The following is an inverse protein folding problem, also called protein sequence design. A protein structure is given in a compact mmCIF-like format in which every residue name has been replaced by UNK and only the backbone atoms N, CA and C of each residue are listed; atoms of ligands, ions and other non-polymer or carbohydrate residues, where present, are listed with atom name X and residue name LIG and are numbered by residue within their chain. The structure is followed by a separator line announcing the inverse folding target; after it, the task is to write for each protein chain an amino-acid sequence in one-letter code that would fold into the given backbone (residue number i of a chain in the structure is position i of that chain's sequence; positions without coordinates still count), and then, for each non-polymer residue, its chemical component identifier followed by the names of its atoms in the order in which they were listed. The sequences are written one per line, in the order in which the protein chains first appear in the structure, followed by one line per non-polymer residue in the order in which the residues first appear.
data_IF_065904851599
#
_entry.id   IF_065904851599
#
_cell.length_a   1.000
_cell.length_b   1.000
_cell.length_c   1.000
_cell.angle_alpha   90.00
_cell.angle_beta   90.00
_cell.angle_gamma   90.00
#
_symmetry.space_group_name_H-M   'P 1'
#
loop_
_entity.id
_entity.type
_entity.pdbx_description
1 polymer ?
#
# COMPACT_ATOMS: atom_id res chain seq x y z
N UNK A 1 -2.55 -11.52 40.77
CA UNK A 1 -1.94 -12.39 40.48
C UNK A 1 -2.48 -13.74 40.74
N UNK A 2 -3.92 -13.94 39.83
CA UNK A 2 -4.59 -14.85 39.04
C UNK A 2 -5.48 -14.22 38.32
N UNK A 3 -6.14 -14.70 37.71
CA UNK A 3 -7.46 -14.64 36.54
C UNK A 3 -6.76 -13.70 35.19
N UNK A 4 -5.26 -13.57 34.90
CA UNK A 4 -5.08 -12.92 33.73
C UNK A 4 -4.17 -14.10 32.63
N UNK A 5 -3.60 -14.85 33.79
CA UNK A 5 -2.76 -15.92 32.93
C UNK A 5 -3.71 -17.39 32.33
N UNK A 6 -3.54 -17.47 31.15
CA UNK A 6 -4.03 -18.62 30.40
C UNK A 6 -5.48 -18.37 29.95
N UNK A 7 -5.57 -17.54 29.11
CA UNK A 7 -6.59 -17.97 28.12
C UNK A 7 -6.12 -17.76 26.61
N UNK A 8 -5.19 -19.11 26.73
CA UNK A 8 -4.69 -19.11 25.08
C UNK A 8 -6.16 -19.64 24.40
N UNK A 9 -6.98 -18.31 23.55
CA UNK A 9 -7.81 -18.05 22.90
C UNK A 9 -7.55 -19.05 21.72
N UNK A 10 -7.81 -20.73 22.35
CA UNK A 10 -8.01 -21.21 20.83
C UNK A 10 -8.98 -21.55 19.88
N UNK A 11 -8.91 -20.43 19.24
CA UNK A 11 -9.59 -19.79 17.85
C UNK A 11 -9.89 -21.05 17.12
N UNK A 12 -11.25 -21.61 17.11
CA UNK A 12 -11.07 -22.65 15.98
C UNK A 12 -10.94 -22.64 15.45
N UNK A 13 -10.24 -23.55 13.91
CA UNK A 13 -9.39 -23.35 12.76
C UNK A 13 -10.74 -22.87 11.65
N UNK A 14 -12.12 -23.40 12.03
CA UNK A 14 -12.93 -22.63 11.14
C UNK A 14 -13.39 -21.44 11.28
N UNK A 15 -12.96 -20.66 12.03
CA UNK A 15 -13.04 -19.29 12.61
C UNK A 15 -12.21 -18.11 11.35
N UNK A 16 -11.08 -19.01 11.13
CA UNK A 16 -10.26 -18.25 10.62
C UNK A 16 -10.73 -17.98 8.67
N UNK A 17 -10.97 -19.16 8.18
CA UNK A 17 -11.88 -18.65 6.82
C UNK A 17 -12.62 -18.11 6.70
N UNK A 18 -13.87 -17.90 8.08
CA UNK A 18 -14.93 -17.06 7.82
C UNK A 18 -14.24 -15.83 8.83
N UNK A 19 -13.78 -15.27 8.79
CA UNK A 19 -13.26 -14.20 10.07
C UNK A 19 -12.50 -13.38 8.94
N UNK A 20 -11.41 -14.16 8.25
CA UNK A 20 -10.29 -13.35 7.13
C UNK A 20 -11.10 -13.41 6.02
N UNK A 21 -11.96 -14.38 5.17
CA UNK A 21 -12.83 -14.73 4.55
C UNK A 21 -13.98 -13.17 4.44
N UNK A 22 -14.59 -13.08 5.28
CA UNK A 22 -15.68 -11.81 5.70
C UNK A 22 -14.90 -10.52 5.63
N UNK A 23 -13.84 -10.40 5.97
CA UNK A 23 -12.87 -9.37 5.92
C UNK A 23 -12.10 -8.72 4.77
N UNK A 24 -11.96 -9.92 3.89
CA UNK A 24 -11.47 -9.94 2.49
C UNK A 24 -12.40 -9.20 1.41
N UNK A 25 -13.42 -9.56 1.83
CA UNK A 25 -14.90 -9.40 1.01
C UNK A 25 -15.12 -8.21 1.60
N UNK A 26 -15.41 -7.71 2.78
CA UNK A 26 -15.15 -6.10 3.24
C UNK A 26 -14.28 -5.10 2.68
N UNK A 27 -13.35 -5.67 2.89
CA UNK A 27 -12.32 -4.91 2.20
C UNK A 27 -12.18 -4.66 0.79
N UNK A 28 -12.70 -5.73 0.15
CA UNK A 28 -12.93 -5.76 -1.65
C UNK A 28 -14.06 -4.83 -1.82
N UNK A 29 -15.30 -4.57 -1.20
CA UNK A 29 -16.17 -3.57 -1.50
C UNK A 29 -16.13 -2.35 -0.77
N UNK A 30 -15.46 -2.31 0.06
CA UNK A 30 -14.40 -0.92 0.18
C UNK A 30 -13.70 -0.75 -0.43
N UNK A 31 -12.75 -0.85 -0.77
CA UNK A 31 -12.00 -0.53 -2.41
C UNK A 31 -12.95 -0.09 -3.36
N UNK A 32 -13.83 -0.87 -3.57
CA UNK A 32 -14.65 -0.46 -4.83
C UNK A 32 -15.32 0.77 -4.71
N UNK A 33 -16.50 0.88 -3.21
CA UNK A 33 -16.83 1.75 -2.78
C UNK A 33 -15.81 3.61 -3.20
N UNK A 34 -15.16 3.14 -2.36
CA UNK A 34 -14.42 4.49 -2.01
C UNK A 34 -13.48 4.95 -3.07
N UNK A 35 -13.48 3.95 -4.42
CA UNK A 35 -13.11 4.17 -5.55
C UNK A 35 -14.11 4.74 -6.33
N UNK A 36 -15.41 4.03 -6.60
CA UNK A 36 -16.18 5.06 -7.19
C UNK A 36 -17.02 6.10 -6.63
N UNK A 37 -16.86 6.13 -5.68
CA UNK A 37 -16.95 7.61 -4.91
C UNK A 37 -16.13 8.17 -3.42
N UNK A 38 -15.32 9.30 -4.77
CA UNK A 38 -14.13 9.82 -4.47
C UNK A 38 -14.87 10.83 -3.11
N UNK A 39 -16.17 11.37 -3.35
CA UNK A 39 -16.56 12.39 -2.67
C UNK A 39 -16.42 11.63 -1.19
N UNK A 40 -17.14 10.53 -0.94
CA UNK A 40 -17.75 9.52 0.15
C UNK A 40 -16.67 9.45 0.93
N UNK A 41 -15.32 9.03 -0.29
CA UNK A 41 -14.44 8.83 0.12
C UNK A 41 -13.12 9.49 0.91
N UNK A 42 -13.26 11.05 0.33
CA UNK A 42 -12.78 12.38 0.84
C UNK A 42 -13.27 12.34 2.28
N UNK A 43 -14.70 12.82 2.65
CA UNK A 43 -15.35 13.43 3.43
C UNK A 43 -14.99 11.69 4.45
N UNK A 44 -15.04 10.76 4.28
CA UNK A 44 -15.18 9.48 5.58
C UNK A 44 -13.45 9.62 5.99
N UNK A 45 -12.32 9.74 5.29
CA UNK A 45 -11.05 10.05 5.58
C UNK A 45 -11.06 11.16 6.48
N UNK A 46 -11.55 12.42 6.19
CA UNK A 46 -11.23 13.22 7.11
C UNK A 46 -12.12 13.61 8.25
N UNK A 47 -13.00 12.85 8.11
CA UNK A 47 -13.94 12.41 9.51
C UNK A 47 -13.40 11.37 10.24
N UNK A 48 -12.50 9.96 9.93
CA UNK A 48 -11.53 9.57 10.22
C UNK A 48 -10.48 9.99 11.27
N UNK A 49 -10.16 11.63 10.52
CA UNK A 49 -9.22 11.92 11.51
C UNK A 49 -9.60 12.51 12.82
N UNK A 50 -11.04 12.92 13.23
CA UNK A 50 -11.92 12.83 14.19
C UNK A 50 -11.85 11.58 15.18
N UNK A 51 -11.54 10.39 14.82
CA UNK A 51 -11.40 9.51 15.87
C UNK A 51 -9.92 9.77 16.60
N UNK A 52 -8.43 10.80 16.50
CA UNK A 52 -7.92 10.85 17.15
C UNK A 52 -7.63 11.25 18.59
N UNK A 53 -8.80 10.99 19.36
CA UNK A 53 -9.14 11.07 20.64
C UNK A 53 -8.51 9.79 21.21
N UNK A 54 -9.26 8.83 20.64
CA UNK A 54 -9.48 7.07 20.69
C UNK A 54 -7.96 6.64 20.32
N UNK A 55 -7.14 7.19 19.77
CA UNK A 55 -6.00 6.13 18.80
C UNK A 55 -4.89 6.17 21.04
N UNK A 56 -5.11 7.40 21.40
CA UNK A 56 -4.13 6.93 22.79
C UNK A 56 -4.55 5.98 23.58
N UNK A 57 -5.84 5.07 23.77
CA UNK A 57 -5.81 3.98 24.32
C UNK A 57 -5.21 2.97 23.29
N UNK A 58 -5.08 3.26 21.89
CA UNK A 58 -5.16 1.62 21.20
C UNK A 58 -3.50 2.00 20.83
N UNK A 59 -2.95 3.34 20.63
CA UNK A 59 -1.64 3.12 19.74
C UNK A 59 -0.32 3.15 21.31
N UNK A 60 0.13 1.69 21.03
CA UNK A 60 1.32 2.23 21.42
C UNK A 60 2.41 2.09 21.01
N UNK A 61 3.74 2.86 21.84
CA UNK A 61 5.21 2.83 21.17
C UNK A 61 4.93 3.86 19.35
N UNK A 62 5.80 4.72 19.98
CA UNK A 62 6.16 5.53 18.50
C UNK A 62 5.64 5.21 17.46
N UNK A 63 6.66 4.08 16.71
CA UNK A 63 6.18 3.41 15.61
C UNK A 63 4.50 3.33 15.27
N UNK A 64 4.16 2.77 16.22
CA UNK A 64 2.53 2.99 15.78
C UNK A 64 1.93 4.11 15.42
N UNK A 65 2.13 5.17 15.95
CA UNK A 65 2.23 6.96 15.75
C UNK A 65 2.19 7.13 14.65
N UNK A 66 3.71 6.67 14.51
CA UNK A 66 4.52 7.43 13.30
C UNK A 66 4.06 6.90 11.89
N UNK A 67 3.43 5.08 11.95
CA UNK A 67 2.71 4.59 10.68
C UNK A 67 0.81 5.05 10.66
N UNK A 68 0.27 5.97 11.95
CA UNK A 68 -0.51 5.92 11.87
C UNK A 68 -0.94 7.10 11.13
N UNK A 69 -0.30 8.11 11.49
CA UNK A 69 -0.12 9.24 11.39
C UNK A 69 0.45 9.59 9.28
N UNK A 70 1.44 8.48 9.66
CA UNK A 70 1.58 9.04 7.62
C UNK A 70 1.06 7.71 6.79
N UNK A 71 0.19 7.01 6.98
CA UNK A 71 -1.03 6.17 6.44
C UNK A 71 -2.25 7.29 6.39
N UNK A 72 -2.80 7.68 7.07
CA UNK A 72 -4.23 8.58 7.58
C UNK A 72 -4.24 9.72 6.61
N UNK A 73 -3.07 10.50 7.19
CA UNK A 73 -2.98 11.71 6.61
C UNK A 73 -2.42 12.27 5.50
N UNK A 74 -1.88 11.18 4.56
CA UNK A 74 -1.94 11.07 3.30
C UNK A 74 -2.98 10.62 2.44
N UNK A 75 -3.70 9.30 3.07
CA UNK A 75 -5.00 8.95 2.25
C UNK A 75 -5.44 10.02 2.58
N UNK A 76 -6.12 10.90 3.23
CA UNK A 76 -7.13 11.82 3.91
C UNK A 76 -7.11 13.47 3.30
N UNK A 77 -5.48 14.07 3.40
CA UNK A 77 -5.33 14.82 3.19
C UNK A 77 -4.48 14.86 1.49
N UNK A 78 -4.01 13.92 1.11
CA UNK A 78 -3.22 14.42 -0.15
C UNK A 78 -4.24 12.90 -1.22
N UNK A 79 -4.47 12.07 -1.16
CA UNK A 79 -5.35 10.90 -2.19
C UNK A 79 -6.83 11.68 -2.40
N UNK A 80 -7.60 12.13 -1.28
CA UNK A 80 -8.56 12.49 -1.40
C UNK A 80 -8.89 13.71 -1.74
N UNK A 81 -8.48 14.63 -1.38
CA UNK A 81 -8.28 16.00 -2.59
C UNK A 81 -7.09 15.90 -3.86
N UNK A 82 -6.47 14.83 -4.17
CA UNK A 82 -6.09 15.25 -6.00
C UNK A 82 -7.19 14.32 -6.11
N UNK A 83 -7.89 13.18 -5.37
CA UNK A 83 -9.00 12.59 -6.66
C UNK A 83 -10.12 13.55 -6.77
N UNK A 84 -10.77 14.30 -5.95
CA UNK A 84 -11.38 15.88 -6.18
C UNK A 84 -10.99 16.81 -6.73
N UNK A 85 -9.37 17.24 -7.10
CA UNK A 85 -9.23 18.15 -7.97
C UNK A 85 -9.27 17.79 -9.15
N UNK A 86 -9.09 16.47 -9.46
CA UNK A 86 -9.49 15.98 -11.46
C UNK A 86 -10.67 15.14 -11.25
N UNK A 87 -11.25 15.15 -10.42
CA UNK A 87 -12.98 15.26 -10.55
C UNK A 87 -13.36 16.78 -10.84
N UNK A 88 -13.02 17.82 -10.82
CA UNK A 88 -12.84 19.39 -11.24
C UNK A 88 -11.68 19.64 -11.88
N UNK A 89 -11.73 18.95 -12.60
CA UNK A 89 -10.33 19.18 -13.28
C UNK A 89 -10.32 20.59 -14.35
N UNK A 90 -11.78 21.33 -14.59
CA UNK A 90 -12.00 22.00 -15.43
C UNK A 90 -12.15 23.45 -14.35
N UNK A 91 -12.07 23.26 -13.41
CA UNK A 91 -12.06 24.31 -12.49
C UNK A 91 -10.47 25.25 -12.16
N UNK A 92 -11.20 26.48 -12.36
CA UNK A 92 -9.38 27.01 -12.36
C UNK A 92 -8.66 27.31 -11.14
N UNK A 93 -9.31 27.03 -9.83
CA UNK A 93 -9.24 27.88 -8.82
C UNK A 93 -7.86 27.00 -7.98
N UNK A 94 -7.29 27.80 -7.53
CA UNK A 94 -5.69 28.02 -7.24
C UNK A 94 -5.58 26.49 -6.31
N UNK A 95 -6.54 26.40 -5.22
CA UNK A 95 -6.79 25.04 -4.35
C UNK A 95 -6.63 23.91 -5.55
N UNK A 96 -7.48 23.46 -6.42
CA UNK A 96 -7.36 22.56 -7.12
C UNK A 96 -6.25 22.58 -7.94
N UNK A 97 -5.99 23.30 -8.44
CA UNK A 97 -5.18 23.54 -9.03
C UNK A 97 -3.18 23.21 -8.27
N UNK A 98 -3.33 23.60 -7.42
CA UNK A 98 -2.65 22.97 -6.66
C UNK A 98 -2.48 20.74 -6.45
N UNK A 99 -3.76 20.81 -6.11
CA UNK A 99 -3.63 19.06 -6.24
C UNK A 99 -3.81 18.33 -7.14
N UNK A 100 -3.53 19.33 -8.42
CA UNK A 100 -3.36 18.41 -9.36
C UNK A 100 -1.69 18.80 -10.51
N UNK A 101 -1.08 19.20 -8.98
CA UNK A 101 0.66 19.30 -9.49
C UNK A 101 1.56 18.15 -9.07
N UNK A 102 2.87 18.12 -9.75
CA UNK A 102 3.49 17.07 -9.58
C UNK A 102 3.66 16.25 -8.31
N UNK A 103 3.84 17.33 -7.58
CA UNK A 103 4.42 17.38 -5.83
C UNK A 103 3.52 16.52 -5.46
N UNK A 104 1.59 16.12 -5.64
CA UNK A 104 1.24 15.14 -5.17
C UNK A 104 1.62 13.74 -5.73
N UNK A 105 2.16 13.38 -6.93
CA UNK A 105 2.55 12.25 -7.25
C UNK A 105 4.16 11.62 -7.23
N UNK A 106 4.88 12.84 -6.75
CA UNK A 106 6.24 12.99 -6.17
C UNK A 106 6.25 12.57 -4.77
N UNK A 107 5.35 13.20 -4.27
CA UNK A 107 4.75 13.18 -2.74
C UNK A 107 4.39 11.40 -2.53
N UNK A 108 3.29 10.90 -3.41
CA UNK A 108 3.03 9.62 -2.83
C UNK A 108 3.84 8.49 -3.22
N UNK A 109 4.62 8.98 -4.39
CA UNK A 109 5.92 8.19 -4.44
C UNK A 109 6.85 8.07 -3.26
N UNK A 110 6.67 9.10 -2.50
CA UNK A 110 7.85 9.35 -1.27
C UNK A 110 7.05 8.15 -0.11
N UNK A 111 6.04 8.79 0.25
CA UNK A 111 5.51 8.05 1.78
C UNK A 111 5.21 6.19 1.04
N UNK A 112 5.46 5.52 -0.59
CA UNK A 112 5.71 4.28 -0.55
C UNK A 112 7.25 4.28 -0.53
N UNK A 113 7.52 4.64 -0.84
CA UNK A 113 9.21 4.57 -0.82
C UNK A 113 9.86 4.64 0.80
N UNK A 114 9.07 5.54 1.27
CA UNK A 114 9.53 5.35 2.64
C UNK A 114 9.29 4.38 3.53
N UNK A 115 7.57 4.13 3.11
CA UNK A 115 7.03 2.69 3.57
C UNK A 115 7.56 1.35 3.74
N UNK A 116 8.38 1.05 2.22
CA UNK A 116 9.16 0.13 2.05
C UNK A 116 10.43 -0.07 2.46
N UNK A 117 11.23 0.87 2.76
CA UNK A 117 12.04 1.50 3.36
C UNK A 117 12.11 1.82 4.93
N UNK A 118 10.85 1.67 5.69
CA UNK A 118 11.05 1.37 7.27
C UNK A 118 10.74 0.09 7.55
N UNK A 119 10.25 -0.78 6.46
CA UNK A 119 9.96 -1.73 6.97
C UNK A 119 11.29 -2.42 6.87
N UNK A 120 12.42 -2.17 5.76
CA UNK A 120 13.38 -2.72 5.14
C UNK A 120 14.18 -2.75 6.38
N UNK A 121 14.42 -1.42 6.66
CA UNK A 121 15.55 -0.98 8.08
C UNK A 121 15.15 -2.08 9.28
N UNK A 122 14.09 -2.51 9.43
CA UNK A 122 13.22 -3.19 10.46
C UNK A 122 13.55 -4.88 10.31
N UNK A 123 13.30 -5.21 9.24
CA UNK A 123 13.98 -6.69 8.71
C UNK A 123 15.34 -6.64 8.93
N UNK A 124 16.00 -5.48 8.53
CA UNK A 124 17.56 -5.46 8.92
C UNK A 124 17.97 -5.33 10.35
N UNK A 125 17.13 -4.99 11.58
CA UNK A 125 17.15 -4.72 12.51
C UNK A 125 17.27 -6.33 12.96
N UNK A 126 15.91 -6.89 12.60
CA UNK A 126 15.59 -8.32 13.69
C UNK A 126 16.01 -9.38 12.78
N UNK A 127 17.45 -9.32 11.90
CA UNK A 127 18.38 -10.06 11.32
C UNK A 127 17.15 -11.05 10.40
N UNK A 128 16.37 -10.26 9.58
CA UNK A 128 16.05 -10.97 8.51
C UNK A 128 16.26 -10.44 7.25
N UNK A 129 17.84 -10.71 6.86
CA UNK A 129 18.42 -10.58 6.29
C UNK A 129 18.01 -10.35 4.41
N UNK A 130 17.69 -11.71 3.96
CA UNK A 130 17.31 -12.35 2.42
C UNK A 130 16.03 -10.70 2.70
N UNK A 131 14.46 -10.99 3.31
CA UNK A 131 13.89 -10.34 3.25
C UNK A 131 14.06 -8.61 3.36
N UNK A 132 15.02 -7.72 3.72
CA UNK A 132 15.57 -6.90 3.79
C UNK A 132 16.35 -6.83 2.91
N UNK A 133 16.91 -7.36 1.90
CA UNK A 133 17.55 -7.06 0.71
C UNK A 133 16.43 -7.11 -0.50
N UNK A 134 15.53 -8.33 -0.17
CA UNK A 134 14.32 -7.76 -0.95
C UNK A 134 13.47 -6.55 -0.95
N UNK A 135 13.48 -5.90 0.20
CA UNK A 135 12.75 -4.47 0.57
C UNK A 135 13.89 -3.16 -0.15
N UNK A 136 14.91 -3.52 -0.08
CA UNK A 136 15.70 -2.80 -1.02
C UNK A 136 15.66 -2.90 -2.46
N UNK A 137 15.62 -3.53 -2.98
CA UNK A 137 15.65 -4.40 -4.66
C UNK A 137 14.01 -3.63 -4.59
N UNK A 138 12.74 -3.69 -3.84
CA UNK A 138 11.67 -3.23 -4.32
C UNK A 138 11.46 -1.35 -4.06
N UNK A 139 12.37 -1.02 -3.39
CA UNK A 139 13.24 0.17 -3.50
C UNK A 139 12.93 1.06 -4.76
N UNK A 140 14.76 0.51 -4.97
CA UNK A 140 15.09 0.46 -6.23
C UNK A 140 14.09 0.51 -7.80
N UNK A 141 13.72 -0.17 -7.79
CA UNK A 141 12.87 -0.69 -9.05
C UNK A 141 11.03 0.04 -9.03
N UNK A 142 10.89 0.82 -7.36
CA UNK A 142 9.52 1.90 -7.67
C UNK A 142 9.89 2.52 -8.81
N UNK A 143 8.97 2.70 -9.73
CA UNK A 143 8.94 3.87 -10.89
C UNK A 143 8.69 5.18 -10.54
N UNK A 144 9.98 6.09 -11.10
CA UNK A 144 9.78 7.15 -10.61
C UNK A 144 8.45 8.32 -11.34
N UNK A 145 7.62 8.47 -10.78
CA UNK A 145 6.56 9.45 -11.46
C UNK A 145 6.83 9.94 -12.91
N UNK A 146 8.16 10.39 -13.36
CA UNK A 146 8.54 11.02 -14.22
C UNK A 146 9.91 10.95 -14.55
N UNK A 147 10.43 10.65 -15.62
CA UNK A 147 11.49 10.39 -15.99
C UNK A 147 12.25 11.53 -16.62
N UNK A 148 13.51 12.02 -16.60
CA UNK A 148 14.17 13.45 -17.20
C UNK A 148 14.12 13.04 -18.82
N UNK A 149 14.65 11.72 -19.22
CA UNK A 149 14.01 11.33 -20.51
C UNK A 149 13.19 10.36 -21.11
N UNK A 150 11.76 10.45 -20.37
CA UNK A 150 11.21 9.85 -20.41
C UNK A 150 9.90 10.44 -21.20
N UNK A 151 9.03 9.68 -22.00
CA UNK A 151 7.43 9.97 -22.61
C UNK A 151 6.67 9.76 -21.96
N UNK A 152 6.36 9.15 -21.04
CA UNK A 152 5.78 8.70 -20.48
C UNK A 152 5.22 8.53 -18.92
N UNK A 153 4.17 8.75 -17.64
CA UNK A 153 3.90 9.03 -16.63
C UNK A 153 3.69 7.92 -16.07
N UNK A 154 4.08 7.17 -14.86
CA UNK A 154 4.30 6.23 -13.95
C UNK A 154 3.70 6.32 -12.80
N UNK A 155 2.46 7.54 -13.09
CA UNK A 155 2.12 7.65 -11.62
C UNK A 155 1.23 8.89 -12.12
N UNK A 156 -0.35 8.89 -11.84
CA UNK A 156 -1.14 9.16 -12.32
C UNK A 156 -2.66 9.47 -11.58
N UNK A 157 -2.92 10.80 -11.31
CA UNK A 157 -4.74 10.05 -10.84
C UNK A 157 -5.56 10.55 -12.56
N UNK A 158 -6.74 9.20 -12.66
CA UNK A 158 -6.97 8.77 -13.56
C UNK A 158 -7.80 11.20 -14.26
N UNK A 159 -7.89 11.16 -15.47
CA UNK A 159 -8.89 11.87 -15.84
C UNK A 159 -10.00 11.76 -15.77
N UNK A 160 -10.29 10.64 -15.84
CA UNK A 160 -11.86 10.28 -16.25
C UNK A 160 -12.06 9.50 -15.01
N UNK A 161 -13.53 9.37 -14.87
CA UNK A 161 -14.24 8.74 -13.46
C UNK A 161 -13.90 7.49 -13.36
N UNK A 162 -13.06 6.29 -12.00
CA UNK A 162 -13.62 7.43 -11.17
C UNK A 162 -12.57 8.72 -10.21
N UNK A 163 -11.44 9.20 -11.06
CA UNK A 163 -10.62 9.56 -10.77
C UNK A 163 -9.33 9.07 -9.57
N UNK A 164 -9.19 7.63 -10.40
CA UNK A 164 -8.75 6.60 -9.40
C UNK A 164 -7.07 7.10 -9.78
N UNK A 165 -5.75 6.93 -8.43
CA UNK A 165 -4.67 6.39 -8.40
C UNK A 165 -4.14 5.26 -9.05
N UNK A 166 -3.38 5.76 -9.86
CA UNK A 166 -3.36 5.10 -10.97
C UNK A 166 -1.34 4.39 -11.11
N UNK A 167 -1.43 3.63 -10.34
CA UNK A 167 0.42 3.28 -10.62
C UNK A 167 0.83 1.94 -11.66
N UNK A 168 1.62 2.51 -12.93
CA UNK A 168 2.03 2.01 -13.96
C UNK A 168 3.42 1.12 -13.65
N UNK A 169 2.99 -0.06 -13.16
CA UNK A 169 4.02 -1.27 -12.71
C UNK A 169 4.24 -2.39 -13.64
N UNK A 170 4.68 -3.35 -13.33
CA UNK A 170 4.56 -4.75 -13.80
C UNK A 170 3.63 -5.43 -12.71
N UNK A 171 2.63 -6.74 -12.98
CA UNK A 171 2.25 -7.46 -12.26
C UNK A 171 2.80 -8.12 -11.70
N UNK A 172 4.61 -8.33 -11.54
CA UNK A 172 5.34 -8.90 -11.16
C UNK A 172 6.16 -7.83 -9.58
N UNK A 173 6.01 -6.69 -10.39
CA UNK A 173 6.05 -6.03 -8.56
C UNK A 173 5.32 -5.91 -7.77
N UNK A 174 3.96 -5.92 -8.03
CA UNK A 174 2.68 -6.21 -7.23
C UNK A 174 2.69 -7.06 -6.28
N UNK A 175 3.05 -8.41 -6.96
CA UNK A 175 3.24 -9.52 -6.52
C UNK A 175 4.59 -9.70 -5.41
N UNK A 176 5.44 -9.50 -5.52
CA UNK A 176 6.74 -9.30 -5.00
C UNK A 176 6.26 -8.64 -3.75
N UNK A 177 6.14 -7.47 -4.02
CA UNK A 177 5.56 -5.99 -2.97
C UNK A 177 4.98 -6.93 -1.89
N UNK A 178 3.83 -7.74 -2.22
CA UNK A 178 2.80 -8.73 -1.35
C UNK A 178 3.64 -9.54 -0.90
N UNK A 179 4.09 -10.53 -1.26
CA UNK A 179 4.70 -11.16 -0.67
C UNK A 179 5.85 -10.88 0.49
N UNK A 180 6.51 -9.69 0.13
CA UNK A 180 7.48 -9.48 0.74
C UNK A 180 7.01 -8.75 2.01
N UNK A 181 5.90 -7.69 2.06
CA UNK A 181 5.03 -7.21 3.09
C UNK A 181 4.61 -8.15 3.47
N UNK A 182 4.13 -9.37 3.33
CA UNK A 182 3.68 -10.60 4.45
C UNK A 182 4.89 -11.20 5.30
N UNK A 183 6.23 -11.65 4.85
CA UNK A 183 7.03 -11.63 4.86
C UNK A 183 7.50 -10.89 6.36
N UNK A 184 7.43 -9.69 6.01
CA UNK A 184 7.68 -8.41 7.15
C UNK A 184 6.89 -8.76 8.59
N UNK A 185 5.40 -8.89 7.91
CA UNK A 185 4.34 -8.91 8.96
C UNK A 185 4.36 -10.35 9.73
N UNK A 186 5.10 -10.94 9.12
CA UNK A 186 4.90 -12.48 10.25
C UNK A 186 6.08 -12.20 10.83
N UNK A 187 7.24 -12.05 10.57
CA UNK A 187 8.23 -11.71 11.32
C UNK A 187 8.09 -10.24 12.73
N UNK A 188 6.78 -9.32 12.18
CA UNK A 188 7.26 -8.12 13.19
C UNK A 188 6.05 -8.30 14.00
N UNK A 189 4.55 -8.50 13.60
CA UNK A 189 3.58 -8.46 14.20
C UNK A 189 2.73 -9.81 13.95
N UNK A 190 3.32 -10.84 14.54
CA UNK A 190 2.74 -12.30 14.69
C UNK A 190 1.24 -12.30 14.91
N UNK A 191 0.93 -11.57 16.32
CA UNK A 191 -0.24 -11.72 16.54
C UNK A 191 -1.35 -11.25 15.25
N UNK A 192 -0.97 -10.15 14.45
CA UNK A 192 -1.75 -9.10 14.11
C UNK A 192 -1.57 -9.98 12.31
N UNK A 193 -0.94 -11.15 11.87
CA UNK A 193 -0.53 -11.49 10.74
C UNK A 193 -1.43 -11.90 10.07
N UNK A 194 -2.69 -12.79 10.36
CA UNK A 194 -3.81 -13.18 9.71
C UNK A 194 -4.65 -12.08 9.25
N UNK A 195 -4.71 -10.81 9.71
CA UNK A 195 -5.79 -9.84 9.54
C UNK A 195 -5.03 -9.15 8.32
N UNK A 196 -3.44 -8.52 8.82
CA UNK A 196 -2.48 -8.10 8.00
C UNK A 196 -2.43 -8.40 6.63
N UNK A 197 -2.63 -10.36 6.11
CA UNK A 197 -2.61 -11.08 5.44
C UNK A 197 -3.91 -10.88 4.55
N UNK A 198 -4.76 -10.50 5.09
CA UNK A 198 -6.04 -10.23 4.27
C UNK A 198 -6.14 -8.72 3.84
N UNK A 199 -5.54 -7.68 4.04
CA UNK A 199 -5.18 -6.70 3.76
C UNK A 199 -4.37 -6.80 2.18
N UNK A 200 -3.44 -7.76 2.52
CA UNK A 200 -2.10 -7.89 1.52
C UNK A 200 -3.07 -8.81 0.49
N UNK A 201 -4.07 -9.77 0.68
CA UNK A 201 -4.08 -10.64 -0.52
C UNK A 201 -5.77 -9.62 -0.67
N UNK A 202 -6.22 -8.23 -0.67
CA UNK A 202 -7.45 -8.11 -1.00
C UNK A 202 -6.77 -6.87 -1.67
N UNK A 203 -5.64 -6.47 -1.43
CA UNK A 203 -4.71 -5.14 -2.45
C UNK A 203 -4.72 -5.98 -3.69
N UNK A 204 -4.34 -6.83 -3.82
CA UNK A 204 -3.58 -7.89 -4.91
C UNK A 204 -5.02 -8.43 -5.46
N UNK A 205 -5.87 -8.91 -5.10
CA UNK A 205 -6.88 -9.74 -5.69
C UNK A 205 -8.16 -8.46 -6.43
N UNK A 206 -8.02 -7.42 -5.96
CA UNK A 206 -8.67 -6.57 -6.40
C UNK A 206 -8.21 -6.13 -7.89
N UNK A 207 -6.82 -6.11 -7.74
CA UNK A 207 -6.39 -5.79 -9.68
C UNK A 207 -6.36 -6.47 -10.49
N UNK A 208 -6.35 -7.66 -9.75
CA UNK A 208 -6.83 -9.03 -10.49
C UNK A 208 -7.87 -9.42 -11.07
N UNK A 209 -8.96 -9.18 -10.24
CA UNK A 209 -10.62 -9.47 -10.34
C UNK A 209 -10.71 -8.10 -11.81
N UNK A 210 -10.21 -7.31 -11.57
CA UNK A 210 -10.26 -6.07 -12.42
C UNK A 210 -9.92 -6.51 -13.39
N UNK A 211 -8.79 -6.72 -13.86
CA UNK A 211 -7.57 -6.93 -14.50
C UNK A 211 -7.39 -6.14 -15.25
N UNK A 212 -6.94 -4.95 -13.99
CA UNK A 212 -6.34 -3.60 -14.05
C UNK A 212 -4.63 -3.52 -12.85
N UNK A 213 -4.02 -4.34 -13.32
CA UNK A 213 -2.81 -3.98 -12.80
C UNK A 213 -2.42 -2.56 -11.95
N UNK A 214 -2.66 -1.52 -12.90
CA UNK A 214 -2.22 -0.37 -12.13
C UNK A 214 -3.32 0.22 -11.13
N UNK A 215 -4.26 -0.32 -10.54
CA UNK A 215 -4.91 -0.31 -9.68
C UNK A 215 -4.50 -0.83 -8.36
N UNK A 216 -3.59 -1.84 -8.23
CA UNK A 216 -2.74 -2.15 -7.14
C UNK A 216 -2.73 -0.71 -5.89
N UNK A 217 -1.78 -0.07 -6.09
CA UNK A 217 -1.69 0.73 -5.21
C UNK A 217 -2.45 1.47 -4.18
N UNK A 218 -3.83 1.91 -4.70
CA UNK A 218 -5.06 2.55 -5.04
C UNK A 218 -5.55 1.48 -3.92
N UNK A 219 -5.94 0.63 -4.26
CA UNK A 219 -6.55 -0.86 -3.50
C UNK A 219 -5.23 -0.94 -2.31
N UNK A 220 -4.39 -0.96 -2.11
CA UNK A 220 -3.13 -0.73 -0.90
C UNK A 220 -3.82 0.12 0.01
N UNK A 221 -3.13 1.76 -0.53
CA UNK A 221 -4.04 2.80 0.39
C UNK A 221 -5.52 2.39 0.72
N UNK A 222 -6.13 1.97 0.28
CA UNK A 222 -7.41 1.94 1.37
C UNK A 222 -7.34 1.21 2.04
N UNK A 223 -7.01 -0.43 1.54
CA UNK A 223 -6.89 -1.54 2.54
C UNK A 223 -5.89 -1.42 3.89
N UNK A 224 -4.78 -0.85 3.43
CA UNK A 224 -3.83 -0.25 4.73
C UNK A 224 -4.38 1.13 5.22
N UNK A 225 -5.09 1.71 5.07
CA UNK A 225 -5.51 3.02 5.82
C UNK A 225 -6.98 2.55 6.52
N UNK A 226 -7.85 1.64 6.43
CA UNK A 226 -8.83 0.98 6.91
C UNK A 226 -8.77 0.20 8.41
N UNK A 227 -7.47 -0.85 7.73
CA UNK A 227 -6.97 -1.48 8.56
C UNK A 227 -6.11 -1.18 10.06
N UNK A 228 -5.64 -0.05 9.49
CA UNK A 228 -4.83 0.97 10.50
C UNK A 228 -5.32 1.83 11.40
N UNK A 229 -7.36 2.54 10.51
CA UNK A 229 -7.95 2.80 11.35
C UNK A 229 -8.92 2.07 12.19
N UNK A 230 -9.12 1.33 11.95
CA UNK A 230 -10.03 -0.03 12.64
C UNK A 230 -8.83 -0.56 13.79
N UNK A 231 -7.58 -0.54 13.72
CA UNK A 231 -6.68 -0.74 14.70
C UNK A 231 -6.52 0.78 15.78
N UNK A 232 -6.38 1.36 15.45
CA UNK A 232 -6.74 2.96 16.56
C UNK A 232 -7.71 3.01 16.97
N UNK A 233 -8.35 2.83 16.69
CA UNK A 233 -9.77 2.58 17.45
C UNK A 233 -10.74 1.51 18.04
N UNK A 234 -9.74 0.06 17.83
CA UNK A 234 -10.46 -1.05 18.39
C UNK A 234 -9.24 -2.06 18.54
N UNK A 235 -9.41 -2.79 19.58
CA UNK A 235 -8.85 -4.27 19.55
C UNK A 235 -9.71 -5.67 18.41
N UNK A 236 -10.25 -5.38 17.80
CA UNK A 236 -11.03 -6.44 16.85
C UNK A 236 -10.34 -7.36 16.40
N UNK A 237 -9.19 -7.12 15.93
CA UNK A 237 -8.26 -8.45 15.15
C UNK A 237 -8.19 -9.72 15.86
N UNK A 238 -7.27 -9.38 17.20
CA UNK A 238 -6.76 -10.47 18.07
C UNK A 238 -8.02 -11.20 18.43
N UNK A 239 -8.85 -10.97 19.15
CA UNK A 239 -9.88 -12.02 19.34
C UNK A 239 -10.99 -12.86 18.40
N UNK A 240 -10.51 -12.06 17.03
CA UNK A 240 -11.24 -12.81 15.58
C UNK A 240 -10.03 -13.73 14.92
N UNK A 241 -8.59 -13.22 14.87
CA UNK A 241 -7.77 -13.82 13.88
C UNK A 241 -6.63 -13.94 14.76
N UNK A 242 -6.17 -13.68 16.29
CA UNK A 242 -4.81 -14.24 16.26
C UNK A 242 -4.66 -15.10 15.30
N UNK A 243 -3.08 -14.85 14.98
CA UNK A 243 -1.94 -15.61 14.50
C UNK A 243 -0.61 -16.08 14.96
N UNK A 244 -0.72 -15.43 16.51
CA UNK A 244 0.46 -15.71 17.39
C UNK A 244 1.07 -17.12 17.23
N UNK A 245 0.44 -18.04 17.27
CA UNK A 245 0.37 -19.76 17.13
C UNK A 245 1.40 -19.97 15.81
N UNK A 246 1.08 -19.11 14.57
CA UNK A 246 1.54 -19.30 13.71
C UNK A 246 3.11 -19.18 13.44
N UNK A 247 3.68 -18.59 14.18
CA UNK A 247 4.91 -17.93 14.08
C UNK A 247 5.68 -18.92 14.21
N UNK A 248 6.60 -18.81 13.27
CA UNK A 248 7.87 -19.78 13.01
C UNK A 248 9.22 -19.51 12.74
N UNK A 249 10.38 -19.19 12.93
CA UNK A 249 11.99 -18.81 12.62
C UNK A 249 12.13 -19.52 10.92
N UNK A 250 12.08 -20.85 11.40
CA UNK A 250 12.23 -21.73 9.81
C UNK A 250 11.32 -21.02 8.57
N UNK A 251 9.91 -21.11 9.12
CA UNK A 251 9.29 -20.29 7.97
C UNK A 251 9.51 -19.10 7.43
N UNK A 252 9.64 -18.25 8.65
CA UNK A 252 10.02 -16.67 8.22
C UNK A 252 11.19 -16.74 7.24
N UNK A 253 12.48 -17.75 7.51
CA UNK A 253 13.98 -17.68 7.44
C UNK A 253 13.44 -18.18 5.56
N UNK A 254 12.82 -19.47 5.32
CA UNK A 254 12.52 -19.90 4.26
C UNK A 254 11.80 -19.16 3.26
N UNK A 255 10.92 -18.36 4.10
CA UNK A 255 9.83 -17.33 3.04
C UNK A 255 11.11 -16.04 2.46
N UNK A 256 11.89 -15.80 3.58
CA UNK A 256 12.81 -14.05 2.97
C UNK A 256 13.50 -14.87 1.80
N UNK A 257 14.22 -16.11 1.94
CA UNK A 257 14.86 -16.85 0.88
C UNK A 257 14.36 -16.84 -0.57
N UNK A 258 13.03 -17.64 -0.43
CA UNK A 258 12.15 -17.78 -1.45
C UNK A 258 11.99 -16.22 -1.96
N UNK A 259 11.30 -15.24 -1.38
CA UNK A 259 11.44 -14.00 -1.98
C UNK A 259 12.73 -13.75 -2.25
N UNK A 260 14.24 -13.83 -2.06
CA UNK A 260 15.22 -13.11 -2.69
C UNK A 260 15.19 -13.89 -3.96
N UNK A 261 15.02 -15.38 -4.36
CA UNK A 261 14.88 -16.50 -5.40
C UNK A 261 14.60 -15.31 -6.98
N UNK A 262 13.25 -14.90 -5.71
CA UNK A 262 11.95 -14.62 -6.69
C UNK A 262 12.29 -13.00 -7.18
N UNK A 263 12.82 -11.86 -6.37
CA UNK A 263 13.28 -10.51 -6.36
C UNK A 263 14.42 -10.14 -7.23
N UNK A 264 15.46 -11.03 -6.97
CA UNK A 264 16.89 -10.79 -7.84
C UNK A 264 17.00 -11.35 -9.12
N UNK A 265 15.92 -12.32 -9.82
CA UNK A 265 15.91 -12.42 -11.07
C UNK A 265 15.17 -11.33 -12.42
N UNK A 266 14.37 -10.87 -11.23
CA UNK A 266 13.29 -9.96 -11.31
C UNK A 266 13.63 -7.89 -11.17
N UNK A 267 14.73 -8.44 -10.34
CA UNK A 267 15.84 -7.33 -10.35
C UNK A 267 16.66 -7.01 -11.71
N UNK A 268 17.75 -8.13 -11.78
CA UNK A 268 17.97 -8.18 -13.20
C UNK A 268 17.44 -7.93 -14.57
N UNK A 269 15.93 -8.28 -14.48
CA UNK A 269 15.22 -8.58 -15.44
C UNK A 269 14.95 -7.22 -15.80
N UNK A 270 14.43 -6.38 -14.54
CA UNK A 270 14.12 -4.93 -14.62
C UNK A 270 15.14 -4.36 -15.10
N UNK A 271 16.20 -4.10 -14.47
CA UNK A 271 17.42 -2.81 -14.89
C UNK A 271 17.93 -3.46 -16.76
N UNK A 272 17.69 -4.73 -17.13
CA UNK A 272 18.22 -5.26 -18.82
C UNK A 272 17.41 -4.26 -19.65
N UNK A 273 15.85 -4.58 -19.31
CA UNK A 273 15.09 -4.28 -20.24
C UNK A 273 15.09 -2.54 -19.83
N UNK A 274 14.94 -1.96 -18.83
CA UNK A 274 14.96 -0.37 -18.76
C UNK A 274 16.24 0.11 -19.69
N UNK A 275 17.42 -0.59 -19.68
CA UNK A 275 18.68 -0.27 -20.62
C UNK A 275 18.15 -0.60 -21.60
N UNK A 276 17.72 -1.37 -22.67
CA UNK A 276 17.80 -1.96 -23.68
C UNK A 276 16.51 -1.04 -24.52
N UNK A 277 15.37 -0.25 -23.52
CA UNK A 277 14.93 0.16 -24.14
C UNK A 277 15.45 1.80 -24.69
N UNK A 278 14.53 2.46 -25.95
CA UNK A 278 14.83 3.49 -26.52
C UNK A 278 14.74 4.60 -25.34
N UNK A 279 13.70 4.84 -24.74
CA UNK A 279 13.28 5.41 -23.82
C UNK A 279 14.14 5.68 -22.55
N UNK A 280 14.93 4.51 -21.99
CA UNK A 280 15.45 4.16 -20.90
C UNK A 280 14.25 4.22 -19.59
N UNK A 281 13.14 4.05 -20.02
CA UNK A 281 11.90 3.93 -19.04
C UNK A 281 11.95 2.51 -18.75
N UNK A 282 11.48 2.42 -17.10
CA UNK A 282 11.28 1.17 -16.93
C UNK A 282 10.06 0.38 -17.71
N UNK A 283 10.26 -0.94 -17.14
CA UNK A 283 9.19 -1.53 -18.31
C UNK A 283 7.51 -1.57 -17.41
N UNK A 284 7.02 -2.32 -17.97
CA UNK A 284 4.96 -1.54 -17.68
C UNK A 284 4.34 -2.87 -18.03
N UNK A 285 3.52 -3.36 -17.27
CA UNK A 285 2.37 -4.41 -17.99
C UNK A 285 1.87 -4.26 -19.25
N UNK A 286 1.14 -5.12 -19.69
CA UNK A 286 0.10 -4.92 -20.81
C UNK A 286 -0.23 -3.93 -21.03
N UNK A 287 -0.73 -2.90 -20.07
CA UNK A 287 -1.11 -1.57 -20.38
C UNK A 287 -0.24 -0.08 -20.28
N UNK A 288 0.24 0.19 -21.30
CA UNK A 288 1.42 1.42 -21.36
C UNK A 288 0.28 2.06 -20.59
N UNK A 289 1.79 2.89 -19.88
CA UNK A 289 1.46 4.37 -19.13
C UNK A 289 1.40 5.52 -20.14
N UNK A 290 0.37 6.48 -19.40
CA UNK A 290 0.09 7.57 -20.57
C UNK A 290 1.23 8.21 -20.89
N UNK A 291 1.02 9.23 -21.87
CA UNK A 291 2.26 10.18 -22.25
C UNK A 291 2.52 11.55 -21.78
N UNK A 292 3.26 11.57 -21.08
CA UNK A 292 3.62 13.09 -20.26
C UNK A 292 3.10 14.38 -21.12
N UNK A 293 2.55 14.27 -22.54
CA UNK A 293 2.49 15.11 -23.15
C UNK A 293 0.34 15.53 -22.76
N UNK A 294 0.24 14.06 -22.23
CA UNK A 294 -1.36 14.04 -21.59
C UNK A 294 -1.68 14.48 -20.19
N UNK A 295 -0.54 14.52 -19.73
CA UNK A 295 -0.62 15.09 -18.13
C UNK A 295 0.41 16.46 -17.94
N UNK A 296 0.03 17.48 -18.96
CA UNK A 296 1.26 18.74 -18.81
C UNK A 296 1.18 19.02 -17.11
N UNK A 297 2.40 18.97 -16.73
CA UNK A 297 3.00 20.08 -15.48
C UNK A 297 2.03 21.23 -15.17
N UNK A 298 1.26 21.38 -14.38
CA UNK A 298 0.81 22.57 -14.34
C UNK A 298 2.41 23.51 -13.50
N UNK A 299 2.56 24.42 -14.60
CA UNK A 299 3.79 25.42 -13.87
C UNK A 299 3.50 26.58 -12.74
N UNK A 300 2.60 25.65 -11.92
CA UNK A 300 2.50 27.10 -10.69
C UNK A 300 3.24 27.37 -9.69
N UNK A 301 4.75 26.34 -9.77
CA UNK A 301 5.21 26.20 -8.85
C UNK A 301 6.73 25.59 -9.32
N UNK A 302 7.51 26.05 -10.72
CA UNK A 302 8.59 26.20 -11.23
C UNK A 302 9.06 27.94 -10.26
#
# INVERSE_FOLDING_TARGET
MSFIEEVTMNIPVWQYPLTMGGYILLLLGLVELMRKQPKFALVFWLLSLLSFPFWFEYLDGWFRWAKTLSVLLPTALVVGFARIAWMYKDNPHRFWQFFRGDWVLKFLYGILFLNIAEATLKDFATANYFNAICGVILCITIPFPRYKHGERVYWVIGKDKPNDLLFYSTAAWNFLYTTWNMAFVYGEAGSYFAASMCILIAAELYPVLKKRPELYIIARVYTLAFHILVRSCSEVFVPLMDSGTWMNDNVLWTWGLINLILHVPFAIWYFRNKRHSATKEPPFGNRPPPLAKDYPTSRAFA
#
